data_IF_770339760979
#
_entry.id   IF_770339760979
#
_cell.length_a   1.000
_cell.length_b   1.000
_cell.length_c   1.000
_cell.angle_alpha   90.00
_cell.angle_beta   90.00
_cell.angle_gamma   90.00
#
_symmetry.space_group_name_H-M   'P 1'
#
loop_
_entity.id
_entity.type
_entity.pdbx_description
1 polymer ?
#
# COMPACT_ATOMS: atom_id res chain seq x y z
N UNK A 1 -0.88 -4.71 11.19
CA UNK A 1 0.47 -4.67 11.47
C UNK A 1 0.88 -6.06 11.59
N UNK A 2 0.38 -7.76 12.24
CA UNK A 2 0.60 -8.82 12.01
C UNK A 2 0.44 -9.29 10.94
N UNK A 3 -0.49 -9.29 10.52
CA UNK A 3 -0.72 -9.87 8.97
C UNK A 3 -0.13 -9.46 7.70
N UNK A 4 -0.03 -8.16 7.50
CA UNK A 4 1.09 -7.23 6.69
C UNK A 4 2.31 -7.71 6.65
N UNK A 5 3.02 -8.29 8.39
CA UNK A 5 4.18 -8.92 7.83
C UNK A 5 4.23 -9.68 7.75
N UNK A 6 2.69 -10.99 7.94
CA UNK A 6 3.13 -12.20 7.53
C UNK A 6 2.73 -12.54 5.76
N UNK A 7 1.99 -11.60 5.10
CA UNK A 7 2.29 -11.44 3.84
C UNK A 7 3.48 -11.10 2.70
N UNK A 8 4.65 -10.58 3.88
CA UNK A 8 5.22 -9.99 3.39
C UNK A 8 6.78 -10.89 4.12
N UNK A 9 6.31 -11.68 4.85
CA UNK A 9 7.72 -12.80 5.50
C UNK A 9 8.50 -13.55 4.63
N UNK A 10 8.04 -13.84 3.15
CA UNK A 10 8.84 -14.86 2.17
C UNK A 10 10.09 -13.91 1.41
N UNK A 11 9.92 -12.70 1.48
CA UNK A 11 10.37 -11.28 1.65
C UNK A 11 12.29 -11.56 2.03
N UNK A 12 13.05 -11.89 1.58
CA UNK A 12 14.70 -12.04 2.42
C UNK A 12 15.13 -10.42 2.52
N UNK A 13 16.02 -11.03 3.87
CA UNK A 13 16.93 -9.43 3.74
C UNK A 13 17.32 -8.55 2.67
N UNK A 14 18.05 -8.98 1.58
CA UNK A 14 18.35 -8.91 0.35
C UNK A 14 17.30 -8.29 -0.40
N UNK A 15 16.49 -9.16 -0.33
CA UNK A 15 15.16 -8.06 -1.31
C UNK A 15 14.37 -6.53 -1.11
N UNK A 16 14.45 -6.92 0.58
CA UNK A 16 14.22 -5.72 1.25
C UNK A 16 15.25 -4.37 0.60
N UNK A 17 16.45 -5.03 1.03
CA UNK A 17 17.62 -3.83 0.59
C UNK A 17 17.55 -3.21 -0.85
N UNK A 18 17.75 -4.45 -1.40
CA UNK A 18 17.38 -4.08 -2.81
C UNK A 18 16.15 -2.96 -3.28
N UNK A 19 14.81 -3.30 -2.58
CA UNK A 19 14.03 -2.70 -2.69
C UNK A 19 13.94 -1.52 -2.36
N UNK A 20 14.54 -1.26 -0.95
CA UNK A 20 14.96 -0.02 -0.23
C UNK A 20 15.61 0.88 -1.30
N UNK A 21 16.82 0.39 -1.92
CA UNK A 21 17.97 0.98 -2.75
C UNK A 21 16.90 1.79 -4.06
N UNK A 22 16.09 0.87 -4.67
CA UNK A 22 15.40 0.93 -5.92
C UNK A 22 13.92 2.08 -5.25
N UNK A 23 13.76 2.33 -4.44
CA UNK A 23 12.68 3.33 -3.90
C UNK A 23 13.24 4.57 -3.84
N UNK A 24 14.53 4.98 -2.77
CA UNK A 24 15.10 6.24 -2.35
C UNK A 24 16.45 5.99 -2.66
N UNK A 25 17.03 5.09 -3.18
CA UNK A 25 18.40 5.13 -3.73
C UNK A 25 19.78 4.70 -2.50
N UNK A 26 18.91 4.42 -1.17
CA UNK A 26 20.07 4.17 -0.28
C UNK A 26 20.20 2.77 -0.18
N UNK A 27 21.70 2.89 -0.49
CA UNK A 27 22.25 1.50 -0.64
C UNK A 27 22.82 1.25 1.62
N UNK A 28 22.07 0.47 1.66
CA UNK A 28 21.57 0.01 3.63
C UNK A 28 22.84 -1.42 3.97
N UNK A 29 23.83 -1.64 2.91
CA UNK A 29 24.32 -3.07 3.29
C UNK A 29 24.56 -3.04 4.53
N UNK A 30 25.53 -1.95 4.56
CA UNK A 30 26.54 -1.47 5.60
C UNK A 30 26.00 -1.29 6.52
N UNK A 31 24.86 -0.82 7.12
CA UNK A 31 23.70 0.04 7.98
C UNK A 31 23.63 -1.59 9.16
N UNK A 32 23.70 -1.49 10.39
CA UNK A 32 23.93 -2.47 11.38
C UNK A 32 21.86 -2.38 11.40
N UNK A 33 21.65 -3.46 11.90
CA UNK A 33 19.82 -3.10 11.89
C UNK A 33 18.87 -2.34 12.84
N UNK A 34 20.00 -2.29 13.46
CA UNK A 34 19.50 -0.73 14.90
C UNK A 34 19.69 0.66 13.92
N UNK A 35 20.99 0.84 13.41
CA UNK A 35 21.21 2.27 13.06
C UNK A 35 19.82 3.44 12.60
N UNK A 36 20.14 3.99 12.90
CA UNK A 36 19.38 5.06 12.39
C UNK A 36 19.17 5.87 10.97
N UNK A 37 18.02 5.71 10.03
CA UNK A 37 18.31 6.31 8.99
C UNK A 37 17.94 7.18 9.43
N UNK A 38 18.36 8.53 8.86
CA UNK A 38 18.06 10.12 8.37
C UNK A 38 18.38 10.18 7.38
N UNK A 39 17.96 12.25 7.16
CA UNK A 39 18.14 12.16 5.23
C UNK A 39 19.25 12.54 4.99
N UNK A 40 20.30 12.53 6.11
CA UNK A 40 21.63 12.74 5.78
C UNK A 40 22.29 11.01 5.06
N UNK A 41 21.99 10.33 5.01
CA UNK A 41 22.42 9.05 4.15
C UNK A 41 21.43 8.82 3.31
N UNK A 42 20.55 9.71 2.33
CA UNK A 42 20.05 9.68 1.59
C UNK A 42 20.72 10.70 0.02
N UNK A 43 20.59 9.51 -0.76
CA UNK A 43 21.22 10.32 -2.14
C UNK A 43 20.21 11.77 -2.15
N UNK A 44 20.82 12.92 -3.50
CA UNK A 44 20.24 14.10 -3.75
C UNK A 44 19.19 13.83 -4.14
N UNK A 45 18.19 14.80 -3.96
CA UNK A 45 16.85 14.89 -5.25
C UNK A 45 17.27 14.72 -5.99
N UNK A 46 16.34 13.91 -6.93
CA UNK A 46 16.66 13.34 -8.43
C UNK A 46 17.49 12.49 -9.02
N UNK A 47 18.18 11.79 -7.92
CA UNK A 47 18.97 10.61 -8.18
C UNK A 47 17.82 9.44 -8.63
N UNK A 48 18.35 8.86 -9.81
CA UNK A 48 17.39 7.57 -10.21
C UNK A 48 16.65 6.98 -9.26
N UNK A 49 15.35 6.90 -9.26
CA UNK A 49 14.43 5.58 -8.27
C UNK A 49 13.47 5.13 -9.59
N UNK A 50 12.82 4.21 -8.71
CA UNK A 50 11.68 3.62 -9.63
C UNK A 50 10.57 4.57 -9.77
N UNK A 51 10.03 5.00 -8.65
CA UNK A 51 8.80 6.28 -8.98
C UNK A 51 9.68 7.46 -7.90
N UNK A 52 9.35 8.37 -8.71
CA UNK A 52 9.68 9.57 -7.59
C UNK A 52 8.55 10.40 -6.60
N UNK A 53 7.11 9.52 -6.75
CA UNK A 53 6.14 9.73 -5.93
C UNK A 53 6.46 9.18 -4.22
N UNK A 54 6.78 8.01 -4.73
CA UNK A 54 7.14 7.21 -3.34
C UNK A 54 8.19 7.56 -2.29
N UNK A 55 9.38 7.32 -3.92
CA UNK A 55 10.72 7.63 -3.20
C UNK A 55 10.60 9.37 -2.25
N UNK A 56 9.18 10.16 -2.64
CA UNK A 56 9.24 11.20 -1.82
C UNK A 56 8.84 11.15 -0.55
N UNK A 57 7.89 10.23 -0.68
CA UNK A 57 7.08 10.08 0.74
C UNK A 57 7.75 9.24 1.67
N UNK A 58 8.67 8.20 1.09
CA UNK A 58 9.90 7.54 1.84
C UNK A 58 10.84 8.46 2.52
N UNK A 59 11.08 9.65 1.74
CA UNK A 59 11.92 10.36 2.31
C UNK A 59 11.57 11.56 3.50
N UNK A 60 10.11 11.85 3.10
CA UNK A 60 9.47 12.37 4.31
C UNK A 60 9.49 11.93 5.28
N UNK A 61 9.04 10.54 5.26
CA UNK A 61 9.16 9.85 6.31
C UNK A 61 10.50 9.76 7.34
N UNK A 62 11.53 8.81 6.43
CA UNK A 62 12.74 9.13 6.95
C UNK A 62 13.08 10.58 7.92
N UNK A 63 13.06 11.82 6.84
CA UNK A 63 13.11 12.67 7.76
C UNK A 63 12.93 12.81 9.02
N UNK A 64 11.24 12.78 9.10
CA UNK A 64 10.64 13.08 10.53
C UNK A 64 10.71 11.92 11.19
N UNK A 65 10.67 10.67 11.33
CA UNK A 65 10.56 10.20 12.01
C UNK A 65 11.79 9.19 12.68
N UNK A 66 13.06 9.36 11.55
CA UNK A 66 14.32 8.89 11.95
C UNK A 66 14.45 7.35 11.98
N UNK A 67 13.81 6.63 11.47
CA UNK A 67 13.46 4.95 12.21
C UNK A 67 15.06 4.59 11.80
N UNK A 68 14.93 2.96 12.66
CA UNK A 68 16.01 1.92 12.64
C UNK A 68 16.00 1.68 11.10
N UNK A 69 17.16 0.90 10.84
CA UNK A 69 16.73 0.59 9.40
C UNK A 69 15.71 -0.83 9.44
N UNK A 70 15.65 -1.57 10.26
CA UNK A 70 14.82 -2.67 10.48
C UNK A 70 13.24 -2.27 10.36
N UNK A 71 13.13 -1.22 11.01
CA UNK A 71 11.57 -0.83 11.10
C UNK A 71 11.28 -0.04 9.49
N UNK A 72 12.71 0.26 8.60
CA UNK A 72 12.46 0.66 7.13
C UNK A 72 11.85 0.00 6.72
N UNK A 73 12.95 -1.32 6.95
CA UNK A 73 12.47 -2.41 6.22
C UNK A 73 11.52 -3.25 6.08
N UNK A 74 10.39 -3.26 6.88
CA UNK A 74 9.09 -3.44 7.22
C UNK A 74 8.29 -2.66 6.38
N UNK A 75 8.53 -1.79 6.11
CA UNK A 75 7.68 -0.34 5.79
C UNK A 75 6.99 -1.15 4.28
N UNK A 76 5.57 -0.57 3.96
CA UNK A 76 4.95 -1.04 2.85
C UNK A 76 5.38 -0.37 1.44
N UNK A 77 6.13 0.62 1.69
CA UNK A 77 6.80 1.10 0.71
C UNK A 77 7.78 0.44 0.42
N UNK A 78 8.50 -0.17 0.60
CA UNK A 78 9.97 -0.92 0.65
C UNK A 78 9.72 -2.67 0.26
N UNK A 79 8.73 -3.31 1.43
CA UNK A 79 7.93 -4.78 1.00
C UNK A 79 6.99 -4.94 -0.47
N UNK A 80 6.51 -3.76 -0.35
CA UNK A 80 5.51 -3.96 -1.42
C UNK A 80 5.38 -2.74 -2.06
N UNK A 81 4.23 -2.45 -2.29
CA UNK A 81 4.32 -0.57 -3.38
C UNK A 81 3.50 0.38 -2.10
N UNK A 82 3.65 1.61 -2.36
CA UNK A 82 3.56 2.85 -1.16
C UNK A 82 1.82 2.62 -1.76
N UNK A 83 0.85 1.95 -1.92
CA UNK A 83 -0.47 1.61 -2.04
C UNK A 83 -0.75 1.47 -0.29
N UNK A 84 -2.00 1.98 -0.26
CA UNK A 84 -3.38 2.42 1.01
C UNK A 84 -3.28 0.84 0.83
N UNK A 85 -3.11 0.06 1.73
CA UNK A 85 -3.23 -1.65 2.25
C UNK A 85 -4.18 -1.39 3.37
N UNK A 86 -5.04 -1.71 3.62
CA UNK A 86 -6.67 -2.51 4.02
C UNK A 86 -6.10 -3.90 4.54
N UNK A 87 -6.37 -4.31 6.01
CA UNK A 87 -6.02 -5.83 6.90
C UNK A 87 -6.78 -5.57 7.59
N UNK A 88 -7.74 -6.33 7.89
CA UNK A 88 -8.78 -6.57 8.35
C UNK A 88 -9.90 -7.90 8.67
N UNK A 89 -10.86 -8.18 9.08
CA UNK A 89 -12.06 -8.30 8.63
C UNK A 89 -13.29 -7.99 7.60
N UNK A 90 -13.49 -8.70 6.83
CA UNK A 90 -14.48 -7.59 5.69
C UNK A 90 -15.22 -6.55 6.19
N UNK A 91 -15.52 -6.95 7.33
CA UNK A 91 -15.86 -5.36 8.39
C UNK A 91 -15.49 -4.14 8.12
N UNK A 92 -14.52 -4.63 8.82
CA UNK A 92 -13.12 -3.74 9.10
C UNK A 92 -12.74 -3.15 7.28
N UNK A 93 -12.59 -4.11 6.75
CA UNK A 93 -12.50 -3.11 5.23
C UNK A 93 -13.24 -2.37 4.78
N UNK A 94 -14.69 -2.71 4.84
CA UNK A 94 -15.91 -1.97 4.74
C UNK A 94 -16.02 -0.78 5.21
N UNK A 95 -15.69 -0.60 6.16
CA UNK A 95 -15.94 0.78 6.82
C UNK A 95 -14.51 1.32 6.81
N UNK A 96 -13.46 1.17 6.48
CA UNK A 96 -12.01 2.02 6.23
C UNK A 96 -12.81 2.73 4.86
N UNK A 97 -13.24 1.80 3.88
CA UNK A 97 -13.49 1.99 2.36
C UNK A 97 -15.03 3.18 2.22
N UNK A 98 -15.48 3.01 3.26
CA UNK A 98 -16.84 4.12 3.42
C UNK A 98 -16.49 5.36 3.70
N UNK A 99 -15.33 4.90 5.18
CA UNK A 99 -14.71 6.33 5.93
C UNK A 99 -14.05 7.00 4.50
N UNK A 100 -13.23 6.92 3.84
CA UNK A 100 -13.08 7.44 2.83
C UNK A 100 -13.91 8.48 1.77
N UNK A 101 -14.72 7.42 1.36
CA UNK A 101 -15.83 7.75 0.28
C UNK A 101 -16.66 8.57 0.91
N UNK A 102 -16.91 8.79 2.21
CA UNK A 102 -18.01 9.98 3.35
C UNK A 102 -17.32 10.92 3.27
N UNK A 103 -15.53 10.94 3.52
CA UNK A 103 -14.98 11.93 3.50
C UNK A 103 -14.65 12.74 2.42
N UNK A 104 -15.44 12.29 1.44
CA UNK A 104 -14.95 12.44 -1.03
C UNK A 104 -13.54 12.73 -1.25
N UNK A 105 -12.45 11.86 -0.43
CA UNK A 105 -11.35 11.52 -0.27
C UNK A 105 -10.85 10.68 -1.55
N UNK A 106 -12.03 9.95 -2.13
CA UNK A 106 -11.79 9.22 -3.01
C UNK A 106 -13.70 8.72 -3.92
N UNK A 107 -13.14 8.77 -5.09
CA UNK A 107 -14.45 8.31 -5.52
C UNK A 107 -14.77 6.71 -6.66
N UNK A 108 -13.42 5.97 -6.38
CA UNK A 108 -12.89 5.00 -6.37
C UNK A 108 -12.16 3.93 -5.53
N UNK A 109 -11.73 3.20 -6.60
CA UNK A 109 -10.43 2.04 -6.22
C UNK A 109 -9.79 1.25 -7.21
N UNK A 110 -8.78 0.85 -7.22
CA UNK A 110 -8.21 -0.45 -7.93
C UNK A 110 -7.94 -1.03 -6.50
N UNK A 111 -8.98 -2.57 -6.55
CA UNK A 111 -8.48 -3.43 -5.92
C UNK A 111 -7.42 -4.56 -6.09
N UNK A 112 -6.24 -4.68 -5.11
CA UNK A 112 -5.25 -5.47 -5.51
C UNK A 112 -5.33 -6.58 -4.44
N UNK A 113 -6.59 -7.53 -4.53
CA UNK A 113 -6.63 -8.95 -3.62
C UNK A 113 -5.30 -9.04 -3.65
N UNK A 114 -4.31 -9.44 -2.35
CA UNK A 114 -3.16 -9.82 -1.98
C UNK A 114 -3.16 -11.07 -0.35
N UNK A 115 -2.07 -11.85 -0.59
CA UNK A 115 -1.81 -12.50 0.74
C UNK A 115 -1.56 -13.67 0.36
N UNK A 116 -2.50 -14.43 -0.44
CA UNK A 116 -2.86 -15.70 -0.87
C UNK A 116 -4.43 -15.56 -1.59
N UNK A 117 -4.25 -16.87 -2.17
CA UNK A 117 -5.72 -17.63 -2.77
C UNK A 117 -7.10 -17.10 -1.80
N UNK A 118 -7.35 -17.65 -0.78
CA UNK A 118 -7.98 -17.20 0.49
C UNK A 118 -8.09 -15.51 0.26
N UNK A 119 -7.72 -14.79 0.13
CA UNK A 119 -7.68 -13.27 -0.15
C UNK A 119 -8.48 -12.99 -0.76
N UNK A 120 -8.38 -13.65 -2.35
CA UNK A 120 -8.69 -13.45 -3.51
C UNK A 120 -10.36 -14.21 -3.53
N UNK A 121 -10.65 -15.26 -2.70
CA UNK A 121 -12.21 -15.73 -2.75
C UNK A 121 -12.70 -14.82 -1.55
N UNK A 122 -12.02 -14.82 -0.52
CA UNK A 122 -12.88 -13.37 0.22
C UNK A 122 -13.46 -11.67 -0.17
N UNK A 123 -12.19 -11.46 -1.51
CA UNK A 123 -12.71 -10.30 -1.79
C UNK A 123 -13.94 -10.63 -2.69
N UNK A 124 -13.61 -11.37 -3.41
CA UNK A 124 -15.08 -11.46 -4.38
C UNK A 124 -16.61 -12.16 -3.85
N UNK A 125 -16.43 -13.32 -2.69
CA UNK A 125 -17.27 -13.92 -1.99
C UNK A 125 -18.27 -13.04 -0.85
N UNK A 126 -16.99 -11.77 -0.11
CA UNK A 126 -17.70 -11.71 0.83
C UNK A 126 -17.69 -10.65 1.02
N UNK A 127 -16.36 -9.61 0.38
CA UNK A 127 -16.01 -7.98 0.49
C UNK A 127 -17.03 -7.61 -0.66
N UNK A 128 -17.07 -7.97 -1.44
CA UNK A 128 -17.83 -7.23 -3.15
C UNK A 128 -19.08 -7.34 -2.57
N UNK A 129 -20.26 -8.17 -2.19
CA UNK A 129 -21.08 -8.21 -1.64
C UNK A 129 -21.32 -7.56 -0.61
N UNK A 130 -20.35 -7.11 0.50
CA UNK A 130 -20.48 -6.46 1.68
C UNK A 130 -20.91 -4.68 1.01
N UNK A 131 -19.71 -4.42 -0.26
CA UNK A 131 -19.60 -3.09 -0.23
C UNK A 131 -20.67 -2.97 -1.32
N UNK A 132 -21.69 -3.81 -1.66
CA UNK A 132 -22.91 -3.61 -2.78
C UNK A 132 -23.64 -3.25 -1.31
N UNK A 133 -24.09 -4.17 -0.62
CA UNK A 133 -24.91 -4.00 0.55
C UNK A 133 -24.95 -2.51 1.00
N UNK A 134 -24.00 -2.22 1.21
CA UNK A 134 -23.46 -0.92 1.69
C UNK A 134 -23.62 0.40 0.80
N UNK A 135 -24.20 -0.31 -0.48
CA UNK A 135 -24.41 1.08 -1.69
C UNK A 135 -22.68 1.75 -1.98
N UNK A 136 -21.94 1.53 -1.75
CA UNK A 136 -20.78 1.81 -2.06
C UNK A 136 -20.14 1.27 -3.66
N UNK A 137 -20.62 -0.08 -3.80
CA UNK A 137 -20.69 -0.92 -5.01
C UNK A 137 -21.87 -1.19 -5.99
N UNK A 138 -21.99 -0.88 -6.90
CA UNK A 138 -23.23 -1.24 -7.77
C UNK A 138 -23.33 -2.87 -7.68
N UNK A 139 -24.20 -3.65 -7.98
CA UNK A 139 -24.88 -4.32 -7.91
C UNK A 139 -24.62 -5.46 -9.56
N UNK A 140 -25.14 -4.25 -10.48
CA UNK A 140 -24.95 -4.22 -11.48
C UNK A 140 -24.44 -3.30 -12.66
N UNK A 141 -24.28 -3.67 -14.32
CA UNK A 141 -24.07 -2.74 -14.97
C UNK A 141 -25.44 -2.09 -15.59
N UNK A 142 -26.01 -1.10 -15.69
CA UNK A 142 -27.43 -0.66 -16.51
C UNK A 142 -27.29 -0.44 -17.76
N UNK A 143 -26.09 0.24 -17.64
CA UNK A 143 -25.78 1.05 -19.40
C UNK A 143 -24.81 -0.45 -20.51
N UNK A 144 -24.76 0.31 -21.55
CA UNK A 144 -24.22 -0.24 -22.52
C UNK A 144 -22.83 0.25 -22.74
N UNK A 145 -22.62 1.41 -22.44
CA UNK A 145 -21.13 2.25 -22.42
C UNK A 145 -20.49 2.29 -21.46
N UNK A 146 -19.15 2.50 -21.18
CA UNK A 146 -18.72 2.88 -19.98
C UNK A 146 -18.79 4.64 -19.68
N UNK A 147 -19.59 5.48 -20.37
CA UNK A 147 -19.78 6.54 -20.44
C UNK A 147 -21.52 6.38 -19.46
N UNK A 148 -22.16 5.63 -19.89
CA UNK A 148 -23.52 5.51 -18.96
C UNK A 148 -22.89 4.78 -17.67
N UNK A 149 -22.17 4.22 -17.77
CA UNK A 149 -21.57 3.74 -15.92
C UNK A 149 -21.04 4.50 -15.30
N UNK A 150 -20.53 5.22 -15.67
CA UNK A 150 -19.58 6.79 -14.81
C UNK A 150 -20.46 7.45 -14.94
N UNK A 151 -21.64 7.72 -15.08
CA UNK A 151 -22.96 9.18 -15.40
C UNK A 151 -24.06 8.62 -14.92
N UNK A 152 -24.27 7.53 -14.07
CA UNK A 152 -25.33 6.37 -13.30
C UNK A 152 -25.15 7.45 -11.47
N UNK A 153 -26.14 7.79 -11.55
CA UNK A 153 -26.68 8.72 -10.50
C UNK A 153 -26.89 7.90 -9.26
#
# INVERSE_FOLDING_TARGET
RALHRSAHAHLGLEQRLQSLQATVGLDARSLAPDARVDAALLPPEGAPVRSRTHARLLRDFIARERPTLRELLERPEVVGSAHWVAVGTVDDVVEDIAAWFEARAMDGFVALPGGGESSVDLFFDELVPALVRRGLLRERYGGSTLRDHLMEE
#
